data_IF_638570135145
#
_entry.id   IF_638570135145
#
_cell.length_a   1.000
_cell.length_b   1.000
_cell.length_c   1.000
_cell.angle_alpha   90.00
_cell.angle_beta   90.00
_cell.angle_gamma   90.00
#
_symmetry.space_group_name_H-M   'P 1'
#
loop_
_entity.id
_entity.type
_entity.pdbx_description
1 polymer ?
#
# COMPACT_ATOMS: atom_id res chain seq x y z
N UNK A 1 -1.11 9.81 -11.93
CA UNK A 1 -2.29 9.38 -12.63
C UNK A 1 -3.15 10.51 -12.12
N UNK A 2 -3.97 11.15 -12.66
CA UNK A 2 -5.09 12.06 -13.13
C UNK A 2 -6.35 11.31 -13.26
N UNK A 3 -7.32 11.75 -12.82
CA UNK A 3 -8.31 11.00 -13.33
C UNK A 3 -9.83 11.86 -13.21
N UNK A 4 -10.21 12.37 -14.20
CA UNK A 4 -11.80 12.85 -13.76
C UNK A 4 -12.97 11.72 -13.21
N UNK A 5 -13.22 12.40 -11.56
CA UNK A 5 -14.28 11.86 -10.77
C UNK A 5 -15.29 11.96 -10.37
N UNK A 6 -16.00 11.58 -10.38
CA UNK A 6 -17.58 12.15 -9.91
C UNK A 6 -17.31 12.38 -8.07
N UNK A 7 -17.31 13.50 -7.34
CA UNK A 7 -17.22 13.00 -6.21
C UNK A 7 -18.32 14.33 -5.49
N UNK A 8 -19.18 13.95 -4.16
CA UNK A 8 -19.72 14.70 -3.77
C UNK A 8 -19.15 15.48 -2.87
N UNK A 9 -19.61 16.79 -2.99
CA UNK A 9 -18.84 17.94 -2.54
C UNK A 9 -20.07 18.89 -1.67
N UNK A 10 -20.17 19.42 -0.50
CA UNK A 10 -21.43 19.60 0.12
C UNK A 10 -22.32 19.57 -0.05
N UNK A 11 -22.71 18.46 -0.49
CA UNK A 11 -23.93 17.77 -0.97
C UNK A 11 -24.49 17.87 -2.80
N UNK A 12 -23.43 18.23 -2.92
CA UNK A 12 -23.63 18.39 -4.72
C UNK A 12 -22.48 17.38 -5.07
N UNK A 13 -23.22 16.55 -6.43
CA UNK A 13 -22.34 15.86 -7.31
C UNK A 13 -21.10 16.70 -8.10
N UNK A 14 -20.19 16.87 -7.88
CA UNK A 14 -19.05 17.81 -8.77
C UNK A 14 -18.35 16.74 -9.48
N UNK A 15 -17.95 17.33 -10.79
CA UNK A 15 -16.52 16.24 -11.85
C UNK A 15 -15.47 16.88 -11.12
N UNK A 16 -14.37 16.43 -10.47
CA UNK A 16 -13.12 16.32 -10.17
C UNK A 16 -12.35 15.95 -10.62
N UNK A 17 -11.35 16.78 -11.48
CA UNK A 17 -9.71 16.23 -11.45
C UNK A 17 -9.12 15.75 -10.25
N UNK A 18 -8.84 14.57 -9.88
CA UNK A 18 -8.40 14.06 -8.81
C UNK A 18 -7.23 13.51 -9.44
N UNK A 19 -5.76 14.16 -9.10
CA UNK A 19 -4.36 13.55 -9.10
C UNK A 19 -3.76 12.79 -7.87
N UNK A 20 -3.71 11.74 -7.87
CA UNK A 20 -3.10 10.63 -7.01
C UNK A 20 -1.57 10.70 -6.67
N UNK A 21 -0.72 10.81 -6.28
CA UNK A 21 0.59 10.47 -5.88
C UNK A 21 0.95 10.05 -4.32
N UNK A 22 1.72 8.92 -4.38
CA UNK A 22 1.55 8.01 -2.98
C UNK A 22 0.02 7.56 -2.64
N UNK A 23 -0.88 7.74 -3.15
CA UNK A 23 -2.21 7.25 -2.99
C UNK A 23 -2.79 6.50 -3.89
N UNK A 24 -3.69 5.73 -3.76
CA UNK A 24 -4.62 4.55 -4.90
C UNK A 24 -5.95 5.45 -4.17
N UNK A 25 -6.29 4.74 -5.66
CA UNK A 25 -8.27 4.83 -5.29
C UNK A 25 -8.53 3.49 -4.48
N UNK A 26 -9.40 3.98 -3.75
CA UNK A 26 -10.73 3.61 -2.49
C UNK A 26 -11.97 3.72 -2.35
N UNK A 27 -12.56 3.88 -3.72
CA UNK A 27 -14.08 3.80 -3.57
C UNK A 27 -15.12 2.90 -2.45
N UNK A 28 -16.18 3.01 -2.16
CA UNK A 28 -17.19 2.74 -1.77
C UNK A 28 -17.55 2.18 -2.50
N UNK A 29 -18.44 0.43 -1.79
CA UNK A 29 -19.28 -0.42 -2.52
C UNK A 29 -20.70 0.66 -3.36
N UNK A 30 -21.21 1.39 -2.52
CA UNK A 30 -22.16 2.42 -2.96
C UNK A 30 -22.01 3.54 -3.94
N UNK A 31 -20.51 3.99 -3.98
CA UNK A 31 -19.94 4.45 -5.24
C UNK A 31 -20.71 4.95 -6.76
N UNK A 32 -21.14 3.61 -7.62
CA UNK A 32 -21.35 3.65 -8.38
C UNK A 32 -20.67 3.87 -9.30
N UNK A 33 -18.83 3.65 -9.07
CA UNK A 33 -17.89 3.81 -10.09
C UNK A 33 -16.90 2.93 -10.03
N UNK A 34 -17.27 1.72 -9.03
CA UNK A 34 -16.74 0.85 -8.89
C UNK A 34 -17.34 -0.88 -9.84
N UNK A 35 -16.47 -1.78 -10.41
CA UNK A 35 -17.19 -2.93 -10.53
C UNK A 35 -18.56 -3.78 -9.81
N UNK A 36 -19.71 -3.97 -10.59
CA UNK A 36 -20.43 -4.59 -9.92
C UNK A 36 -20.51 -5.82 -8.93
N UNK A 37 -18.99 -6.59 -8.91
CA UNK A 37 -18.56 -7.86 -7.65
C UNK A 37 -18.16 -7.34 -6.59
N UNK A 38 -17.97 -6.15 -6.66
CA UNK A 38 -17.39 -4.73 -5.63
C UNK A 38 -18.20 -4.39 -4.91
N UNK A 39 -19.74 -4.42 -5.26
CA UNK A 39 -20.71 -3.29 -4.72
C UNK A 39 -20.38 -3.80 -3.14
N UNK A 40 -20.70 -4.71 -2.73
CA UNK A 40 -21.17 -5.05 -1.27
C UNK A 40 -19.78 -5.43 -0.65
N UNK A 41 -18.42 -5.00 -0.72
CA UNK A 41 -17.03 -5.48 -0.11
C UNK A 41 -16.79 -3.78 -0.53
N UNK A 42 -16.69 -2.81 -1.19
CA UNK A 42 -15.77 -1.89 -1.53
C UNK A 42 -15.20 -2.15 -2.30
N UNK A 43 -14.12 -1.28 -2.85
CA UNK A 43 -12.88 -1.46 -4.46
C UNK A 43 -12.01 -2.07 -3.48
N UNK A 44 -11.30 -3.09 -3.59
CA UNK A 44 -10.31 -3.74 -3.49
C UNK A 44 -8.78 -2.49 -3.25
N UNK A 45 -7.77 -2.79 -2.51
CA UNK A 45 -7.07 -1.76 -2.89
C UNK A 45 -5.65 -2.55 -2.00
N UNK A 46 -4.34 -2.77 -3.21
CA UNK A 46 -3.25 -3.14 -2.32
C UNK A 46 -2.64 -2.12 -1.44
N UNK A 47 -2.06 -2.79 -0.72
CA UNK A 47 -0.36 -1.85 0.10
C UNK A 47 0.40 -2.50 0.48
N UNK A 48 1.24 -2.74 -0.63
CA UNK A 48 2.57 -3.18 -0.38
C UNK A 48 3.19 -2.62 1.06
N UNK A 49 3.68 -3.58 1.65
CA UNK A 49 4.77 -3.02 2.75
C UNK A 49 6.19 -3.02 2.57
N UNK A 50 6.88 -4.63 2.99
CA UNK A 50 8.22 -4.41 2.31
C UNK A 50 8.76 -5.76 2.23
N UNK A 51 9.97 -6.39 1.70
CA UNK A 51 10.21 -7.77 1.27
C UNK A 51 10.69 -9.06 3.05
N UNK A 52 10.51 -8.39 3.80
CA UNK A 52 10.11 -8.65 5.03
C UNK A 52 9.03 -9.15 6.05
N UNK A 53 8.09 -7.50 6.10
CA UNK A 53 7.23 -8.09 7.19
C UNK A 53 6.02 -8.37 6.26
N UNK A 54 5.69 -7.61 4.94
CA UNK A 54 4.65 -8.35 4.43
C UNK A 54 3.81 -6.88 3.73
N UNK A 55 2.16 -7.45 3.46
CA UNK A 55 1.53 -6.61 2.28
C UNK A 55 0.52 -7.26 2.73
N UNK A 56 -0.81 -5.79 2.55
CA UNK A 56 -2.15 -5.67 2.78
C UNK A 56 -2.85 -6.00 1.66
N UNK A 57 -4.27 -6.51 1.93
CA UNK A 57 -5.43 -6.36 0.74
C UNK A 57 -6.08 -5.93 1.72
N UNK A 58 -6.61 -4.39 1.44
CA UNK A 58 -7.85 -3.70 2.24
C UNK A 58 -8.72 -2.85 1.01
N UNK A 59 -10.09 -2.65 1.53
CA UNK A 59 -11.24 -2.83 0.87
C UNK A 59 -11.86 -1.22 1.33
N UNK A 60 -12.00 -0.50 0.00
CA UNK A 60 -12.89 0.77 0.43
C UNK A 60 -14.01 0.68 1.06
N UNK A 61 -14.40 1.80 1.91
CA UNK A 61 -15.42 1.87 2.93
C UNK A 61 -16.83 0.86 2.08
N UNK A 62 -17.72 0.35 3.30
CA UNK A 62 -18.74 -0.14 2.33
C UNK A 62 -19.69 0.77 1.91
N UNK A 63 -19.63 1.60 2.67
CA UNK A 63 -20.93 2.85 1.98
C UNK A 63 -20.24 4.07 2.41
N UNK A 64 -20.63 5.10 2.12
CA UNK A 64 -20.24 6.34 1.67
C UNK A 64 -18.76 7.08 1.33
N UNK A 65 -18.86 8.32 0.75
CA UNK A 65 -17.41 8.74 0.44
C UNK A 65 -15.95 9.12 1.73
N UNK A 66 -15.44 8.66 1.92
CA UNK A 66 -14.30 8.93 2.67
C UNK A 66 -13.52 10.35 2.50
N UNK A 67 -13.31 11.34 3.31
CA UNK A 67 -12.82 12.60 3.61
C UNK A 67 -11.59 12.77 2.55
N UNK A 68 -11.18 12.01 1.88
CA UNK A 68 -9.80 11.93 1.01
C UNK A 68 -10.46 11.33 -0.70
N UNK A 69 -11.71 12.21 -0.86
CA UNK A 69 -11.71 12.01 -2.01
C UNK A 69 -11.57 10.32 -3.07
N UNK A 70 -12.42 9.32 -2.14
CA UNK A 70 -12.44 7.88 -2.19
C UNK A 70 -10.65 7.52 -2.21
N UNK A 71 -9.88 8.15 -1.57
CA UNK A 71 -8.76 7.62 -1.66
C UNK A 71 -8.31 7.00 -0.75
N UNK A 72 -7.03 5.92 -0.65
CA UNK A 72 -6.33 5.25 0.73
C UNK A 72 -4.83 5.44 0.81
N UNK A 73 -3.89 4.98 1.38
CA UNK A 73 -2.39 5.14 1.44
C UNK A 73 -2.31 3.94 -0.06
N UNK A 74 -1.00 4.13 -0.64
CA UNK A 74 -0.47 3.18 -1.84
C UNK A 74 0.24 2.01 -1.09
N UNK A 75 0.97 1.99 0.22
CA UNK A 75 2.45 1.71 0.23
C UNK A 75 2.78 1.79 1.92
N UNK A 76 3.58 0.98 2.55
CA UNK A 76 3.72 1.69 4.30
C UNK A 76 5.11 2.42 3.86
N UNK A 77 5.55 3.40 2.75
CA UNK A 77 6.16 4.22 2.76
C UNK A 77 7.54 4.34 3.48
N UNK A 78 8.50 4.82 2.93
CA UNK A 78 10.10 4.77 2.87
C UNK A 78 10.05 5.76 4.30
N UNK A 79 10.44 5.05 5.30
CA UNK A 79 11.38 5.90 6.15
C UNK A 79 13.11 6.18 5.84
N UNK A 80 13.91 5.83 4.82
CA UNK A 80 15.11 5.96 4.48
C UNK A 80 15.05 6.10 3.24
N UNK A 81 15.65 7.01 2.81
CA UNK A 81 16.11 7.29 1.10
C UNK A 81 16.68 6.43 0.85
N UNK A 82 16.72 5.60 -0.15
CA UNK A 82 17.37 4.62 -1.09
C UNK A 82 19.37 4.75 -0.50
N UNK A 83 19.66 5.81 -1.03
CA UNK A 83 20.99 6.06 -1.06
C UNK A 83 21.81 6.20 0.62
N UNK A 84 20.52 6.12 1.62
CA UNK A 84 20.98 5.67 2.75
C UNK A 84 20.88 4.58 3.44
N UNK A 85 19.81 4.05 2.93
CA UNK A 85 19.68 2.77 2.98
C UNK A 85 20.61 1.96 2.43
N UNK A 86 21.65 1.82 1.13
CA UNK A 86 22.63 1.14 0.61
C UNK A 86 23.96 1.50 1.80
N UNK A 87 24.00 2.64 2.61
CA UNK A 87 25.01 3.18 3.13
C UNK A 87 24.86 2.39 4.15
N UNK A 88 23.87 2.05 5.02
CA UNK A 88 24.03 1.43 6.34
C UNK A 88 23.19 0.39 6.69
N UNK A 89 22.84 -0.68 5.49
CA UNK A 89 22.33 -1.48 5.56
C UNK A 89 23.41 -2.97 4.57
N UNK A 90 23.62 -3.66 5.29
CA UNK A 90 24.45 -4.61 4.94
C UNK A 90 23.11 -5.19 3.74
N UNK A 91 23.63 -5.45 2.78
CA UNK A 91 22.78 -6.64 1.78
C UNK A 91 23.14 -8.03 1.90
N UNK A 92 24.05 -8.13 2.27
CA UNK A 92 24.48 -9.97 2.77
C UNK A 92 23.85 -10.44 3.72
N UNK A 93 24.56 -9.57 5.02
CA UNK A 93 23.62 -9.82 6.42
C UNK A 93 22.03 -10.25 6.14
N UNK A 94 21.66 -8.79 5.18
CA UNK A 94 19.90 -8.62 5.54
C UNK A 94 19.48 -10.02 4.00
N UNK A 95 20.14 -10.48 3.13
CA UNK A 95 19.68 -12.06 2.72
C UNK A 95 19.77 -12.89 3.34
N UNK A 96 20.99 -13.16 4.54
CA UNK A 96 20.82 -14.33 5.14
C UNK A 96 19.80 -14.64 6.32
N UNK A 97 19.78 -12.95 6.93
CA UNK A 97 18.48 -13.08 7.80
C UNK A 97 16.99 -13.24 7.52
N UNK A 98 16.63 -12.91 6.23
CA UNK A 98 15.42 -13.24 5.35
C UNK A 98 15.24 -14.21 5.16
N UNK A 99 16.10 -15.42 4.85
CA UNK A 99 16.55 -16.67 4.27
C UNK A 99 16.43 -17.56 5.72
N UNK A 100 17.21 -17.29 6.89
CA UNK A 100 16.42 -17.43 8.47
C UNK A 100 14.99 -17.63 8.51
N UNK A 101 14.47 -16.36 7.87
CA UNK A 101 12.81 -16.31 8.45
C UNK A 101 12.03 -16.64 7.62
N UNK A 102 12.67 -18.11 6.23
CA UNK A 102 12.09 -18.96 5.50
C UNK A 102 11.13 -18.32 4.18
N UNK A 103 12.05 -16.91 3.87
CA UNK A 103 12.03 -16.51 3.05
C UNK A 103 13.11 -16.37 1.69
N UNK A 104 12.39 -17.04 0.34
CA UNK A 104 13.13 -17.31 -0.79
C UNK A 104 13.86 -15.67 -1.21
N UNK A 105 15.45 -15.58 -1.48
CA UNK A 105 15.80 -14.40 -2.21
C UNK A 105 16.43 -14.01 -3.17
N UNK A 106 16.02 -13.88 -4.34
CA UNK A 106 16.55 -14.10 -5.66
C UNK A 106 16.84 -12.36 -5.93
N UNK A 107 18.12 -11.85 -6.08
CA UNK A 107 18.36 -10.45 -6.13
C UNK A 107 19.89 -10.63 -7.12
N UNK A 108 19.89 -9.86 -8.03
CA UNK A 108 20.65 -8.94 -8.76
C UNK A 108 22.31 -9.33 -8.23
N UNK A 109 21.86 -8.11 -7.28
CA UNK A 109 23.09 -7.68 -6.62
C UNK A 109 22.86 -7.35 -4.67
N UNK A 110 23.96 -7.35 -4.20
CA UNK A 110 23.56 -6.92 -2.44
C UNK A 110 23.10 -5.68 -2.44
N UNK A 111 23.75 -4.80 -2.78
CA UNK A 111 22.79 -2.96 -3.03
C UNK A 111 21.49 -3.13 -3.53
N UNK A 112 20.86 -4.20 -3.77
CA UNK A 112 18.70 -3.50 -4.79
C UNK A 112 18.77 -4.16 -3.11
N UNK A 113 19.00 -5.57 -2.52
CA UNK A 113 18.76 -5.56 -1.25
C UNK A 113 18.50 -4.60 -0.50
N UNK A 114 19.83 -3.79 -0.14
CA UNK A 114 19.83 -2.60 0.34
C UNK A 114 19.02 -1.72 0.60
N UNK A 115 18.38 -1.63 -0.67
CA UNK A 115 18.28 -0.24 -1.02
C UNK A 115 16.57 -0.92 -0.34
N UNK A 116 16.35 -1.47 -0.73
CA UNK A 116 14.43 -2.05 -0.37
C UNK A 116 15.25 -2.89 1.02
N UNK A 117 15.40 -2.94 1.79
CA UNK A 117 15.37 -3.78 2.86
C UNK A 117 14.05 -3.15 4.20
N UNK A 118 13.43 -4.40 4.17
CA UNK A 118 12.68 -3.99 5.72
C UNK A 118 13.01 -2.49 6.56
N UNK A 119 14.05 -2.80 6.98
CA UNK A 119 14.57 -1.69 7.57
C UNK A 119 14.49 0.07 7.35
N UNK A 120 14.13 -0.04 5.83
CA UNK A 120 14.20 1.37 4.94
C UNK A 120 12.56 1.80 5.00
N UNK A 121 12.08 1.07 5.51
CA UNK A 121 10.20 0.87 5.19
C UNK A 121 9.39 1.89 6.74
N UNK A 122 8.29 2.36 6.95
CA UNK A 122 7.89 2.34 8.02
C UNK A 122 6.84 1.11 8.18
N UNK A 123 6.81 0.77 9.60
CA UNK A 123 5.87 -0.36 9.54
C UNK A 123 4.43 -0.56 9.16
N UNK A 124 4.33 -1.33 7.55
CA UNK A 124 2.85 -1.57 7.02
C UNK A 124 1.84 -2.13 8.37
N UNK A 125 1.94 -2.75 8.93
CA UNK A 125 0.81 -3.02 10.44
C UNK A 125 0.17 -1.77 11.03
N UNK A 126 1.20 -0.83 11.30
CA UNK A 126 0.82 0.89 11.78
C UNK A 126 -0.14 1.23 10.97
N UNK A 127 0.71 1.27 10.03
CA UNK A 127 0.11 2.06 8.59
C UNK A 127 -1.33 2.06 7.89
N UNK A 128 -1.74 0.65 7.99
CA UNK A 128 -3.29 -0.19 7.91
C UNK A 128 -4.02 0.41 8.84
N UNK A 129 -3.49 0.02 9.86
CA UNK A 129 -4.35 0.64 11.72
C UNK A 129 -4.93 2.04 11.37
N UNK A 130 -3.76 3.11 11.32
CA UNK A 130 -3.86 4.50 11.29
C UNK A 130 -4.98 5.01 9.91
N UNK A 131 -4.62 4.05 8.83
CA UNK A 131 -5.72 3.77 7.65
C UNK A 131 -7.28 3.93 7.83
N UNK A 132 -6.95 2.58 8.41
CA UNK A 132 -8.66 1.91 9.16
C UNK A 132 -9.17 2.90 9.50
N UNK A 133 -8.47 3.64 11.25
CA UNK A 133 -9.59 4.57 11.70
C UNK A 133 -9.27 5.56 11.01
N UNK A 134 -9.02 6.47 10.25
CA UNK A 134 -8.88 7.52 9.49
C UNK A 134 -10.43 6.98 8.45
N UNK A 135 -11.09 6.01 8.27
CA UNK A 135 -12.02 5.39 7.22
C UNK A 135 -11.67 5.38 6.12
N UNK A 136 -10.36 5.48 5.88
CA UNK A 136 -10.18 5.72 4.74
C UNK A 136 -10.19 4.13 3.47
N UNK A 137 -9.73 3.51 4.30
CA UNK A 137 -9.61 1.72 3.92
C UNK A 137 -9.99 0.71 5.11
N UNK A 138 -11.05 -0.51 5.06
CA UNK A 138 -11.06 -1.15 5.70
C UNK A 138 -9.87 -2.72 5.44
N UNK A 139 -9.34 -3.34 6.36
CA UNK A 139 -7.95 -4.54 6.52
C UNK A 139 -9.17 -5.26 6.00
N UNK A 140 -8.85 -6.12 4.99
CA UNK A 140 -8.98 -7.71 4.56
C UNK A 140 -8.48 -8.49 5.28
N UNK A 141 -6.47 -8.81 4.68
CA UNK A 141 -6.28 -9.83 4.50
C UNK A 141 -4.37 -9.42 4.75
N UNK A 142 -3.88 -9.49 5.88
CA UNK A 142 -2.31 -9.83 5.65
C UNK A 142 -1.60 -11.08 5.09
N UNK A 143 -0.95 -10.63 4.21
CA UNK A 143 -0.31 -11.38 2.85
C UNK A 143 1.44 -11.46 3.93
N UNK A 144 1.99 -12.61 4.24
CA UNK A 144 3.75 -12.30 3.94
C UNK A 144 4.49 -13.15 3.11
N UNK A 145 5.35 -12.46 2.73
CA UNK A 145 6.22 -13.07 1.84
C UNK A 145 7.07 -14.06 1.80
N UNK A 146 7.11 -14.99 0.48
CA UNK A 146 7.49 -16.59 0.32
C UNK A 146 8.73 -16.27 -0.32
N UNK A 147 8.47 -15.69 -1.15
CA UNK A 147 9.54 -15.54 -2.57
C UNK A 147 9.58 -13.78 -2.66
N UNK A 148 10.59 -13.05 -2.94
CA UNK A 148 11.50 -12.15 -3.22
C UNK A 148 11.86 -11.98 -4.35
N UNK A 149 11.82 -11.14 -5.55
CA UNK A 149 12.70 -11.49 -6.43
C UNK A 149 13.23 -9.80 -6.74
N UNK A 150 14.48 -9.69 -6.83
CA UNK A 150 14.74 -8.20 -7.14
C UNK A 150 15.60 -7.98 -8.05
N UNK A 151 15.64 -7.28 -8.95
CA UNK A 151 16.19 -7.10 -10.31
C UNK A 151 16.93 -5.66 -10.09
#
# INVERSE_FOLDING_TARGET
IAKIETHNIHGKNCQCAIHRKGATRAFSGDSGQIESSFQLTGQPVLVPGDMGTGSWIMAGPKTGQNQAFGSSCHGAGRALSRTQAKKTIDGKALKKRLENSGIRIHASTPNVLSEEAPDAYKDVDEVIELTNKAGLARPVVRMKPNIVVKG
#
